data_IF_442340923991
#
_entry.id   IF_442340923991
#
_cell.length_a   1.000
_cell.length_b   1.000
_cell.length_c   1.000
_cell.angle_alpha   90.00
_cell.angle_beta   90.00
_cell.angle_gamma   90.00
#
_symmetry.space_group_name_H-M   'P 1'
#
loop_
_entity.id
_entity.type
_entity.pdbx_description
1 polymer ?
#
# COMPACT_ATOMS: atom_id res chain seq x y z
N UNK A 1 1.86 -1.78 -4.27
CA UNK A 1 2.67 -0.89 -3.40
C UNK A 1 2.62 -1.57 -1.65
N UNK A 2 3.37 -2.06 -1.00
CA UNK A 2 3.32 -1.72 0.38
C UNK A 2 2.65 -1.13 0.97
N UNK A 3 1.02 -0.59 1.92
CA UNK A 3 1.18 0.72 2.36
C UNK A 3 -0.03 -0.10 4.11
N UNK A 4 0.07 0.93 4.06
CA UNK A 4 -1.15 1.21 5.75
C UNK A 4 -2.74 2.07 5.14
N UNK A 5 -3.26 1.90 5.97
CA UNK A 5 -4.34 2.35 6.11
C UNK A 5 -4.28 3.13 7.39
N UNK A 6 -4.81 4.58 7.51
CA UNK A 6 -4.85 5.67 7.97
C UNK A 6 -6.32 5.62 7.94
N UNK A 7 -7.38 5.68 8.52
CA UNK A 7 -8.95 6.13 8.17
C UNK A 7 -9.45 6.02 6.67
N UNK A 8 -9.35 7.17 6.10
CA UNK A 8 -9.67 7.76 4.67
C UNK A 8 -8.33 7.94 3.81
N UNK A 9 -7.24 7.62 4.58
CA UNK A 9 -5.83 7.77 4.03
C UNK A 9 -5.16 6.24 3.74
N UNK A 10 -4.24 6.04 2.55
CA UNK A 10 -3.41 5.26 2.31
C UNK A 10 -1.70 5.77 2.35
N UNK A 11 -1.02 5.21 3.26
CA UNK A 11 0.36 5.60 2.73
C UNK A 11 1.00 4.60 2.72
N UNK A 12 1.99 4.76 1.24
CA UNK A 12 3.09 3.70 0.89
C UNK A 12 3.96 3.69 2.36
N UNK A 13 4.42 2.57 1.94
CA UNK A 13 5.46 2.24 3.44
C UNK A 13 6.77 2.46 2.57
N UNK A 14 7.65 2.73 2.62
CA UNK A 14 9.24 2.88 2.17
C UNK A 14 9.77 1.94 2.32
N UNK A 15 10.23 0.81 1.21
CA UNK A 15 10.64 -0.87 1.56
C UNK A 15 12.42 -0.07 1.38
N UNK A 16 13.06 0.20 2.08
CA UNK A 16 15.08 0.24 1.81
C UNK A 16 15.40 -0.26 2.58
N UNK A 17 16.75 -0.86 2.19
CA UNK A 17 17.97 -1.59 3.51
C UNK A 17 17.00 -2.29 4.26
N UNK A 18 17.65 -2.58 5.34
CA UNK A 18 17.08 -3.70 6.78
C UNK A 18 15.85 -3.66 6.76
N UNK A 19 14.86 -2.43 6.49
CA UNK A 19 13.42 -2.57 7.09
C UNK A 19 12.25 -3.43 6.79
N UNK A 20 12.71 -3.99 5.08
CA UNK A 20 11.90 -4.87 4.26
C UNK A 20 10.79 -5.84 5.11
N UNK A 21 11.14 -6.37 6.58
CA UNK A 21 10.82 -7.26 7.40
C UNK A 21 9.80 -6.59 8.36
N UNK A 22 10.29 -5.42 8.87
CA UNK A 22 9.71 -4.53 9.32
C UNK A 22 8.13 -3.38 8.30
N UNK A 23 8.47 -3.56 7.44
CA UNK A 23 7.21 -3.16 6.45
C UNK A 23 5.93 -4.12 5.78
N UNK A 24 6.63 -5.46 6.23
CA UNK A 24 5.84 -6.68 6.14
C UNK A 24 4.46 -6.52 7.38
N UNK A 25 5.20 -6.28 8.37
CA UNK A 25 4.11 -6.41 9.53
C UNK A 25 3.52 -5.28 9.88
N UNK A 26 4.14 -4.25 9.40
CA UNK A 26 3.37 -2.55 9.74
C UNK A 26 2.20 -2.25 8.70
N UNK A 27 2.42 -2.99 7.33
CA UNK A 27 1.75 -3.01 6.03
C UNK A 27 0.33 -3.76 6.51
N UNK A 28 -0.55 -3.25 6.18
CA UNK A 28 -2.36 -3.98 6.71
C UNK A 28 -2.56 -3.81 4.78
N UNK A 29 -1.95 -3.31 3.85
CA UNK A 29 -2.81 -3.69 2.17
C UNK A 29 -1.85 -3.15 1.30
N UNK A 30 -2.27 -3.62 0.00
CA UNK A 30 -1.36 -2.94 -1.28
C UNK A 30 -1.99 -1.35 -1.77
N UNK A 31 -1.46 -0.81 -2.52
CA UNK A 31 -1.88 -0.66 -3.41
C UNK A 31 -1.78 -0.41 -4.68
N UNK A 32 -2.92 -0.96 -5.20
CA UNK A 32 -3.07 -1.21 -6.83
C UNK A 32 -3.20 -0.04 -7.69
N UNK A 33 -1.51 0.08 -8.65
CA UNK A 33 -1.31 0.67 -9.82
C UNK A 33 -1.72 0.01 -10.81
N UNK A 34 -2.79 0.58 -11.27
CA UNK A 34 -2.70 -0.48 -13.26
C UNK A 34 -1.56 -0.18 -13.97
N UNK A 35 -1.44 -0.82 -15.16
CA UNK A 35 0.02 -0.77 -16.09
C UNK A 35 -0.23 0.42 -16.79
N UNK A 36 -1.12 0.97 -17.17
CA UNK A 36 -1.53 2.22 -17.43
C UNK A 36 -1.23 3.63 -16.78
N UNK A 37 -0.65 3.13 -15.67
CA UNK A 37 -0.20 4.72 -14.55
C UNK A 37 0.89 4.34 -14.13
N UNK A 38 2.00 6.09 -14.52
CA UNK A 38 3.22 5.46 -14.03
C UNK A 38 3.20 6.07 -12.66
N UNK A 39 2.36 6.36 -11.67
CA UNK A 39 1.96 6.24 -10.66
C UNK A 39 0.82 6.76 -9.81
N UNK A 40 0.81 7.17 -8.51
CA UNK A 40 -0.69 7.99 -8.25
C UNK A 40 -0.08 9.33 -7.53
N UNK A 41 -0.50 10.73 -7.60
CA UNK A 41 -0.34 11.68 -6.51
C UNK A 41 -0.76 11.54 -5.69
N UNK A 42 -0.24 12.25 -5.02
CA UNK A 42 -1.04 12.18 -3.15
C UNK A 42 -2.25 13.01 -3.79
N UNK A 43 -3.19 12.58 -2.80
CA UNK A 43 -4.79 13.19 -2.53
C UNK A 43 -5.24 12.73 -3.49
N UNK A 44 -4.82 11.99 -5.03
CA UNK A 44 -5.58 11.21 -5.89
C UNK A 44 -6.35 10.15 -5.21
N UNK A 45 -7.46 9.77 -5.35
CA UNK A 45 -8.28 8.46 -5.00
C UNK A 45 -7.55 6.95 -5.84
N UNK A 46 -7.49 5.98 -4.88
CA UNK A 46 -6.52 5.01 -4.86
C UNK A 46 -7.18 3.40 -5.00
N UNK A 47 -6.77 2.66 -5.68
CA UNK A 47 -7.51 1.13 -5.70
C UNK A 47 -6.39 0.83 -4.36
N UNK A 48 -6.85 0.12 -2.92
CA UNK A 48 -6.39 -0.25 -1.83
C UNK A 48 -6.56 -1.86 -2.01
N UNK A 49 -5.98 -2.83 -1.76
CA UNK A 49 -6.24 -3.90 -1.61
C UNK A 49 -6.19 -4.36 0.24
N UNK A 50 -7.10 -4.31 1.32
CA UNK A 50 -6.71 -5.12 2.63
C UNK A 50 -6.20 -6.16 2.37
N UNK A 51 -5.30 -6.82 2.98
CA UNK A 51 -4.80 -7.99 3.66
C UNK A 51 -6.17 -8.73 3.65
N UNK A 52 -6.97 -8.44 4.82
CA UNK A 52 -7.91 -8.78 5.11
C UNK A 52 -9.23 -9.52 4.53
N UNK A 53 -9.12 -8.88 2.96
CA UNK A 53 -9.94 -9.03 1.94
C UNK A 53 -9.15 -10.49 1.12
N UNK A 54 -8.08 -10.76 1.44
CA UNK A 54 -7.69 -12.36 0.92
C UNK A 54 -8.47 -13.33 1.69
N UNK A 55 -9.16 -14.01 1.48
CA UNK A 55 -9.88 -14.76 1.96
C UNK A 55 -9.45 -15.89 0.97
N UNK A 56 -8.57 -16.97 1.88
CA UNK A 56 -8.27 -18.17 0.86
C UNK A 56 -9.20 -19.12 0.61
#
# INVERSE_FOLDING_TARGET
IRARIEGDMVRPLKIKGSGIIRSMVESDSYIIIPENLEGIVEGAECEVLPYHSLKA
#
